data_IF_270654362929
#
_entry.id   IF_270654362929
#
_cell.length_a   1.000
_cell.length_b   1.000
_cell.length_c   1.000
_cell.angle_alpha   90.00
_cell.angle_beta   90.00
_cell.angle_gamma   90.00
#
_symmetry.space_group_name_H-M   'P 1'
#
loop_
_entity.id
_entity.type
_entity.pdbx_description
1 polymer ?
#
# COMPACT_ATOMS: atom_id res chain seq x y z
N UNK A 1 1.89 -34.53 19.25
CA UNK A 1 1.65 -33.40 18.73
C UNK A 1 0.74 -32.44 18.38
N UNK A 2 0.60 -31.68 19.22
CA UNK A 2 -0.43 -30.27 18.82
C UNK A 2 -0.24 -29.35 17.70
N UNK A 3 -1.61 -29.98 16.51
CA UNK A 3 -1.51 -28.77 15.45
C UNK A 3 -2.55 -27.81 15.64
N UNK A 4 -2.55 -26.68 15.25
CA UNK A 4 -3.10 -25.31 15.01
C UNK A 4 -3.35 -25.00 13.98
N UNK A 5 -5.37 -24.72 13.65
CA UNK A 5 -5.61 -24.39 12.78
C UNK A 5 -5.51 -23.37 12.48
N UNK A 6 -4.84 -23.02 11.06
CA UNK A 6 -4.58 -21.67 10.24
C UNK A 6 -5.70 -21.11 10.31
N UNK A 7 -7.17 -21.36 9.84
CA UNK A 7 -8.02 -20.59 9.58
C UNK A 7 -8.53 -20.34 11.28
N UNK A 8 -8.87 -20.75 12.38
CA UNK A 8 -9.45 -20.31 13.59
C UNK A 8 -8.79 -20.46 14.76
N UNK A 9 -6.88 -20.87 14.47
CA UNK A 9 -6.59 -20.67 15.55
C UNK A 9 -6.04 -21.76 17.01
N UNK A 10 -7.56 -22.60 16.72
CA UNK A 10 -7.68 -23.27 17.82
C UNK A 10 -6.76 -24.98 17.54
N UNK A 11 -5.97 -25.27 18.74
CA UNK A 11 -5.49 -26.22 18.82
C UNK A 11 -6.25 -27.54 18.53
N UNK A 12 -5.86 -28.63 17.72
CA UNK A 12 -6.17 -29.55 17.45
C UNK A 12 -5.47 -30.87 17.76
N UNK A 13 -5.78 -32.47 18.13
CA UNK A 13 -5.19 -33.16 18.06
C UNK A 13 -4.65 -34.03 16.56
N UNK A 14 -3.23 -34.39 16.90
CA UNK A 14 -2.41 -34.83 15.80
C UNK A 14 -3.02 -35.58 14.87
N UNK A 15 -3.91 -36.09 15.06
CA UNK A 15 -4.77 -37.15 14.16
C UNK A 15 -5.86 -36.32 13.24
N UNK A 16 -6.50 -34.84 14.01
CA UNK A 16 -7.34 -34.50 13.46
C UNK A 16 -7.67 -34.29 11.73
N UNK A 17 -8.17 -34.62 10.91
CA UNK A 17 -7.69 -34.29 9.75
C UNK A 17 -8.57 -32.70 9.15
N UNK A 18 -9.44 -32.82 10.06
CA UNK A 18 -10.59 -31.42 9.81
C UNK A 18 -10.77 -30.67 11.15
N UNK A 19 -10.80 -29.58 11.84
CA UNK A 19 -10.63 -28.60 12.86
C UNK A 19 -12.35 -28.25 13.31
N UNK A 20 -13.10 -29.74 14.46
CA UNK A 20 -14.15 -29.71 14.94
C UNK A 20 -14.91 -27.70 14.66
N UNK A 21 -14.50 -26.90 14.89
CA UNK A 21 -14.53 -25.62 14.95
C UNK A 21 -15.04 -24.56 13.17
N UNK A 22 -14.07 -25.23 12.50
CA UNK A 22 -14.24 -24.36 11.20
C UNK A 22 -14.55 -25.23 10.15
N UNK A 23 -14.42 -26.41 9.82
CA UNK A 23 -14.14 -27.58 9.17
C UNK A 23 -13.00 -27.26 7.97
N UNK A 24 -12.12 -26.77 8.76
CA UNK A 24 -10.92 -26.47 7.36
C UNK A 24 -10.10 -27.69 7.94
N UNK A 25 -9.36 -28.38 6.95
CA UNK A 25 -8.59 -29.14 6.81
C UNK A 25 -6.98 -28.43 6.79
N UNK A 26 -6.55 -27.02 7.19
CA UNK A 26 -5.70 -26.47 7.26
C UNK A 26 -4.66 -26.37 8.58
N UNK A 27 -3.62 -27.13 8.54
CA UNK A 27 -3.18 -27.01 9.95
C UNK A 27 -1.88 -26.90 9.73
N UNK A 28 -1.37 -25.95 11.08
CA UNK A 28 0.19 -25.65 10.95
C UNK A 28 0.64 -26.59 12.41
N UNK A 29 1.80 -27.16 11.90
CA UNK A 29 2.64 -27.65 13.28
C UNK A 29 3.27 -26.88 14.40
N UNK A 30 2.70 -27.31 15.43
CA UNK A 30 3.41 -25.76 16.61
C UNK A 30 4.76 -25.43 16.68
N UNK A 31 5.66 -26.67 16.24
CA UNK A 31 6.84 -27.05 16.20
C UNK A 31 7.53 -26.05 14.53
N UNK A 32 6.95 -25.68 13.64
CA UNK A 32 7.26 -25.37 12.70
C UNK A 32 7.95 -23.64 12.95
N UNK A 33 9.13 -23.62 12.93
CA UNK A 33 9.72 -22.45 13.09
C UNK A 33 9.47 -21.14 12.22
N UNK A 34 8.49 -20.23 12.67
CA UNK A 34 7.99 -19.17 11.69
C UNK A 34 9.37 -18.67 11.35
N UNK A 35 9.25 -18.87 9.51
CA UNK A 35 10.12 -17.98 8.42
C UNK A 35 9.70 -16.37 8.64
N UNK A 36 10.41 -15.45 8.76
CA UNK A 36 10.05 -14.23 8.46
C UNK A 36 9.88 -13.96 7.03
N UNK A 37 9.38 -12.92 6.65
CA UNK A 37 9.22 -12.41 5.41
C UNK A 37 10.51 -11.78 5.25
N UNK A 38 11.79 -12.12 4.60
CA UNK A 38 12.57 -11.36 3.83
C UNK A 38 12.27 -10.41 2.39
N UNK A 39 12.54 -9.32 2.54
CA UNK A 39 12.11 -8.58 1.82
C UNK A 39 13.53 -8.24 1.13
N UNK A 40 13.84 -8.20 -0.30
CA UNK A 40 15.04 -7.35 -0.69
C UNK A 40 15.53 -6.27 -0.20
N UNK A 41 16.58 -6.11 0.35
CA UNK A 41 17.34 -4.64 0.31
C UNK A 41 16.67 -3.32 -0.37
N UNK A 42 17.37 -4.35 -1.69
CA UNK A 42 16.88 -2.98 -3.09
C UNK A 42 15.45 -2.62 -3.16
N UNK A 43 14.84 -3.78 -2.76
CA UNK A 43 13.64 -3.46 -2.52
C UNK A 43 13.22 -2.30 -1.81
N UNK A 44 13.83 -2.20 -0.12
CA UNK A 44 13.65 -1.72 0.85
C UNK A 44 13.65 -0.43 0.64
N UNK A 45 15.45 -0.22 0.18
CA UNK A 45 15.91 1.04 -0.06
C UNK A 45 14.85 1.81 -1.17
N UNK A 46 14.32 1.45 -2.40
CA UNK A 46 13.89 2.00 -3.08
C UNK A 46 12.93 2.59 -2.55
N UNK A 47 11.65 1.75 -1.72
CA UNK A 47 10.50 1.94 -1.54
C UNK A 47 10.30 3.26 -0.39
N UNK A 48 11.78 3.17 0.72
CA UNK A 48 12.41 4.31 1.48
C UNK A 48 12.45 5.57 0.51
N UNK A 49 13.71 5.36 -0.50
CA UNK A 49 13.71 6.43 -1.21
C UNK A 49 12.62 7.15 -2.01
N UNK A 50 11.54 6.49 -2.39
CA UNK A 50 10.42 6.83 -3.37
C UNK A 50 9.36 7.65 -1.97
N UNK A 51 9.46 6.88 -1.49
CA UNK A 51 8.42 7.71 -0.21
C UNK A 51 9.36 8.51 0.22
N UNK A 52 11.04 9.22 0.73
CA UNK A 52 10.80 10.51 0.73
C UNK A 52 11.21 11.79 0.02
N UNK A 53 11.04 11.21 -1.43
CA UNK A 53 10.70 12.25 -2.70
C UNK A 53 9.59 12.40 -2.67
N UNK A 54 8.18 11.74 -2.57
CA UNK A 54 7.13 11.93 -2.57
C UNK A 54 6.91 12.80 -1.25
N UNK A 55 7.43 12.56 0.18
CA UNK A 55 6.92 13.13 1.18
C UNK A 55 7.52 14.82 0.88
N UNK A 56 9.10 14.86 0.18
CA UNK A 56 9.16 16.40 0.24
C UNK A 56 8.46 16.79 -1.10
N UNK A 57 8.27 16.16 -2.36
CA UNK A 57 7.43 16.42 -3.26
C UNK A 57 6.04 17.01 -3.03
N UNK A 58 5.49 16.36 -2.20
CA UNK A 58 4.02 17.24 -1.73
C UNK A 58 3.86 18.37 -1.10
N UNK A 59 5.13 18.45 -0.25
CA UNK A 59 5.51 19.01 0.91
C UNK A 59 5.76 20.81 0.00
N UNK A 60 6.68 20.38 -1.19
CA UNK A 60 6.85 21.54 -1.99
C UNK A 60 6.20 21.62 -2.90
N UNK A 61 5.42 20.95 -3.33
CA UNK A 61 3.48 21.05 -3.95
C UNK A 61 3.06 21.88 -3.60
N UNK A 62 2.85 21.90 -1.93
CA UNK A 62 2.01 22.39 -0.95
C UNK A 62 2.56 23.85 -0.75
N UNK A 63 3.78 24.51 -0.86
CA UNK A 63 4.85 25.23 -0.98
C UNK A 63 4.63 26.11 -1.81
N UNK A 64 3.92 26.01 -3.45
CA UNK A 64 4.13 26.42 -4.45
C UNK A 64 2.47 26.53 -4.93
N UNK A 65 1.95 26.04 -4.00
CA UNK A 65 0.04 25.65 -4.52
C UNK A 65 -0.02 25.08 -5.80
N UNK A 66 0.94 24.05 -6.50
CA UNK A 66 1.01 23.57 -7.51
C UNK A 66 1.42 22.55 -7.30
N UNK A 67 1.01 21.29 -8.00
CA UNK A 67 1.59 19.83 -8.13
C UNK A 67 1.74 19.65 -9.81
N UNK A 68 2.64 19.41 -10.28
CA UNK A 68 2.79 18.97 -12.01
C UNK A 68 3.01 17.80 -11.61
N UNK A 69 1.98 16.53 -12.16
CA UNK A 69 2.21 15.16 -12.45
C UNK A 69 2.49 15.46 -14.34
N UNK A 70 3.74 14.76 -14.46
CA UNK A 70 4.11 14.47 -15.88
C UNK A 70 3.53 12.84 -16.15
N UNK A 71 2.34 12.94 -16.29
CA UNK A 71 1.71 11.71 -16.79
C UNK A 71 1.27 11.86 -18.45
N UNK A 72 2.73 11.72 -19.14
CA UNK A 72 2.80 11.37 -20.17
C UNK A 72 4.11 10.96 -21.15
N UNK A 73 4.61 9.83 -20.60
CA UNK A 73 5.67 9.30 -20.89
C UNK A 73 5.46 8.35 -22.14
N UNK A 74 4.79 8.47 -23.10
CA UNK A 74 5.12 7.57 -24.81
C UNK A 74 5.23 8.31 -25.30
N UNK A 75 6.61 8.07 -26.47
CA UNK A 75 7.02 8.45 -27.36
C UNK A 75 6.65 8.69 -28.05
N UNK A 76 5.34 9.45 -28.15
CA UNK A 76 4.79 10.05 -29.34
C UNK A 76 4.95 11.38 -29.30
N UNK A 77 5.37 11.70 -30.24
CA UNK A 77 6.08 13.09 -30.98
C UNK A 77 5.44 14.34 -31.24
N UNK A 78 4.69 14.80 -29.91
CA UNK A 78 4.18 15.95 -29.34
C UNK A 78 4.32 16.04 -27.72
N UNK A 79 4.70 17.02 -27.12
CA UNK A 79 5.20 17.34 -25.47
C UNK A 79 3.50 17.72 -25.23
N UNK A 80 2.56 16.35 -24.63
CA UNK A 80 1.60 16.92 -23.79
C UNK A 80 1.99 18.08 -22.37
N UNK A 81 1.37 18.79 -22.16
CA UNK A 81 1.35 19.76 -21.26
C UNK A 81 1.16 18.60 -20.01
N UNK A 82 1.98 18.48 -19.10
CA UNK A 82 1.20 17.69 -17.83
C UNK A 82 0.13 18.46 -17.18
N UNK A 83 0.03 17.61 -16.04
CA UNK A 83 -1.38 18.03 -15.43
C UNK A 83 -1.07 18.44 -14.12
N UNK A 84 -1.43 19.78 -13.98
CA UNK A 84 -1.75 20.60 -12.82
C UNK A 84 -3.04 20.83 -12.12
N UNK A 85 -2.01 20.39 -10.88
CA UNK A 85 -3.47 20.21 -9.62
C UNK A 85 -2.92 21.26 -8.74
N UNK A 86 -4.08 22.46 -8.69
CA UNK A 86 -4.16 23.40 -8.31
C UNK A 86 -5.15 23.27 -7.17
N UNK A 87 -5.07 23.96 -5.96
CA UNK A 87 -6.31 24.64 -4.39
C UNK A 87 -7.20 23.20 -3.83
N UNK A 88 -8.00 23.00 -3.91
CA UNK A 88 -8.76 21.81 -3.49
C UNK A 88 -8.61 20.28 -4.46
N UNK A 89 -8.15 20.54 -5.31
CA UNK A 89 -7.64 18.88 -6.23
C UNK A 89 -6.34 18.97 -5.26
N UNK A 90 -5.41 20.29 -5.29
CA UNK A 90 -4.17 19.41 -5.06
C UNK A 90 -4.32 18.55 -3.51
N UNK A 91 -5.09 19.20 -2.47
CA UNK A 91 -5.09 19.05 -1.14
C UNK A 91 -5.70 17.68 -1.13
N UNK A 92 -6.19 16.73 -2.14
CA UNK A 92 -6.96 15.14 -2.61
C UNK A 92 -5.92 14.54 -3.30
N UNK A 93 -4.82 15.49 -4.12
CA UNK A 93 -3.88 14.53 -4.24
C UNK A 93 -2.48 14.16 -3.08
N UNK A 94 -2.54 15.16 -2.38
CA UNK A 94 -1.78 15.34 -0.75
C UNK A 94 -1.88 14.29 -0.05
N UNK A 95 -3.24 13.89 0.11
CA UNK A 95 -3.92 12.97 1.10
C UNK A 95 -4.08 11.50 0.06
N UNK A 96 -3.48 11.29 -1.59
CA UNK A 96 -3.59 10.10 -2.38
C UNK A 96 -1.80 9.87 -2.00
N UNK A 97 -1.17 10.53 -1.90
CA UNK A 97 0.44 10.49 -1.69
C UNK A 97 0.36 10.32 -0.43
N UNK A 98 -0.07 10.53 0.55
CA UNK A 98 0.44 10.26 1.97
C UNK A 98 -0.19 8.60 2.11
N UNK A 99 -1.44 8.26 1.52
CA UNK A 99 -1.47 6.80 1.31
C UNK A 99 -0.67 6.25 0.62
N UNK A 100 -0.08 6.88 -0.52
CA UNK A 100 1.17 6.09 -1.34
C UNK A 100 2.61 5.51 -0.46
N UNK A 101 2.73 6.68 0.73
CA UNK A 101 3.69 6.73 1.16
C UNK A 101 3.37 5.47 2.56
N UNK A 102 2.10 5.72 2.96
CA UNK A 102 1.78 4.51 3.89
C UNK A 102 2.01 2.97 3.27
N UNK A 103 1.63 2.81 1.75
CA UNK A 103 2.04 1.35 1.46
C UNK A 103 3.21 1.20 1.76
N UNK A 104 3.96 2.27 0.99
CA UNK A 104 5.16 1.73 0.54
C UNK A 104 6.26 1.65 2.15
N UNK A 105 5.66 2.43 3.29
CA UNK A 105 6.71 1.71 4.80
C UNK A 105 6.25 1.20 5.31
N UNK A 106 4.66 0.06 4.88
CA UNK A 106 4.05 -1.03 5.34
C UNK A 106 5.07 -1.68 5.05
N UNK A 107 5.24 -1.93 3.58
CA UNK A 107 6.06 -2.90 3.22
C UNK A 107 7.36 -3.18 3.94
N UNK A 108 7.78 -2.02 4.67
CA UNK A 108 9.12 -1.52 5.28
C UNK A 108 8.91 -2.56 6.61
N UNK A 109 7.75 -1.91 7.16
CA UNK A 109 7.78 -2.30 8.52
C UNK A 109 7.05 -3.80 8.66
N UNK A 110 6.95 -4.57 7.66
CA UNK A 110 6.21 -6.15 7.81
C UNK A 110 7.56 -6.79 7.62
N UNK A 111 8.92 -6.23 7.14
CA UNK A 111 10.12 -6.86 7.57
C UNK A 111 11.22 -7.02 8.50
N UNK A 112 10.62 -6.06 9.64
CA UNK A 112 11.12 -5.82 10.70
C UNK A 112 10.19 -6.40 11.98
N UNK A 113 9.05 -6.83 11.75
CA UNK A 113 7.92 -7.17 12.40
C UNK A 113 8.67 -8.76 12.16
N UNK A 114 9.14 -9.77 13.05
CA UNK A 114 9.62 -11.09 13.12
C UNK A 114 8.28 -11.93 13.82
N UNK A 115 6.61 -11.27 13.80
CA UNK A 115 5.97 -12.25 14.65
C UNK A 115 4.68 -12.44 13.34
N UNK A 116 3.80 -13.63 13.60
CA UNK A 116 3.30 -14.08 12.52
C UNK A 116 2.21 -13.07 11.98
N UNK A 117 2.36 -11.97 11.47
CA UNK A 117 1.33 -10.88 11.36
C UNK A 117 1.06 -10.22 9.75
N UNK A 118 2.07 -11.07 9.37
CA UNK A 118 1.69 -10.98 7.77
C UNK A 118 0.45 -10.82 6.93
N UNK A 119 -0.33 -11.00 7.35
CA UNK A 119 -2.04 -10.86 6.93
C UNK A 119 -2.53 -9.46 7.40
N UNK A 120 -2.13 -8.71 8.41
CA UNK A 120 -2.51 -7.68 8.59
C UNK A 120 -1.46 -6.37 7.70
N UNK A 121 -0.37 -6.60 7.68
CA UNK A 121 0.07 -5.59 6.79
C UNK A 121 0.11 -5.91 4.99
N UNK A 122 -0.08 -7.29 4.84
CA UNK A 122 -0.76 -7.18 3.59
C UNK A 122 -2.49 -6.53 3.30
N UNK A 123 -3.02 -6.30 4.26
CA UNK A 123 -4.47 -5.86 4.33
C UNK A 123 -4.28 -4.47 4.19
N UNK A 124 -3.37 -3.80 5.49
CA UNK A 124 -2.88 -2.54 5.83
C UNK A 124 -2.41 -1.93 3.75
N UNK A 125 -1.40 -2.85 3.37
CA UNK A 125 -1.03 -2.53 2.40
C UNK A 125 -2.01 -2.40 1.46
N UNK A 126 -3.06 -3.20 1.02
CA UNK A 126 -3.80 -2.88 -0.27
C UNK A 126 -4.60 -2.28 0.44
N UNK A 127 -5.35 -1.89 1.35
CA UNK A 127 -6.21 -0.95 2.02
C UNK A 127 -6.24 0.62 1.39
N UNK A 128 -4.41 0.73 1.95
CA UNK A 128 -3.73 1.68 1.61
C UNK A 128 -3.88 2.40 0.23
N UNK A 129 -3.38 1.14 -0.48
CA UNK A 129 -3.04 1.32 -1.93
C UNK A 129 -4.83 1.58 -2.61
N UNK A 130 -5.81 1.02 -2.26
CA UNK A 130 -7.07 1.35 -2.46
C UNK A 130 -7.63 2.72 -2.47
N UNK A 131 -7.10 3.12 -1.27
CA UNK A 131 -7.69 4.47 -0.24
C UNK A 131 -7.05 5.48 -1.65
N UNK A 132 -5.04 5.24 -1.87
CA UNK A 132 -4.63 6.02 -2.43
C UNK A 132 -4.76 6.34 -3.92
N UNK A 133 -5.16 5.35 -4.38
CA UNK A 133 -5.74 5.60 -5.98
C UNK A 133 -7.19 6.15 -5.82
N UNK A 134 -8.28 5.77 -5.14
CA UNK A 134 -9.54 6.38 -4.86
C UNK A 134 -9.55 8.08 -4.96
N UNK A 135 -8.62 8.34 -3.90
CA UNK A 135 -8.19 9.82 -3.26
C UNK A 135 -8.02 10.49 -5.08
N UNK A 136 -7.10 9.96 -5.59
CA UNK A 136 -6.18 10.14 -6.53
C UNK A 136 -7.54 10.55 -8.00
N UNK A 137 -8.04 9.18 -7.80
CA UNK A 137 -8.96 9.50 -9.44
C UNK A 137 -10.11 10.45 -8.49
N UNK A 138 -10.63 10.80 -7.48
CA UNK A 138 -10.94 11.69 -6.96
C UNK A 138 -10.61 12.98 -7.54
N UNK A 139 -9.82 13.56 -7.10
CA UNK A 139 -8.89 14.51 -7.36
C UNK A 139 -8.81 14.55 -8.59
N UNK A 140 -8.46 13.99 -9.64
CA UNK A 140 -8.62 13.75 -11.07
C UNK A 140 -9.98 14.73 -11.50
N UNK A 141 -10.90 13.74 -11.07
CA UNK A 141 -12.35 14.26 -11.50
C UNK A 141 -12.49 14.81 -11.38
N UNK A 142 -12.20 15.72 -10.12
CA UNK A 142 -12.89 17.25 -9.27
C UNK A 142 -11.93 18.42 -10.08
N UNK A 143 -10.44 18.20 -10.54
CA UNK A 143 -9.83 18.90 -11.41
C UNK A 143 -10.41 19.21 -12.63
N UNK A 144 -10.82 18.09 -13.28
CA UNK A 144 -11.53 18.32 -14.92
C UNK A 144 -12.55 18.90 -14.66
N UNK A 145 -13.59 18.96 -13.39
CA UNK A 145 -14.84 19.77 -13.26
C UNK A 145 -14.56 20.94 -13.52
N UNK A 146 -13.73 21.47 -12.54
CA UNK A 146 -13.58 22.18 -11.75
C UNK A 146 -12.59 23.19 -13.38
N UNK A 147 -11.80 22.77 -13.86
CA UNK A 147 -11.37 23.94 -15.01
C UNK A 147 -12.09 23.19 -16.61
N UNK A 148 -12.96 22.43 -16.32
CA UNK A 148 -14.11 22.68 -17.68
C UNK A 148 -15.02 23.60 -17.62
N UNK A 149 -14.97 24.30 -16.20
CA UNK A 149 -15.80 25.53 -15.97
C UNK A 149 -14.98 26.86 -15.83
N UNK A 150 -13.77 27.13 -16.11
CA UNK A 150 -12.75 27.85 -16.50
C UNK A 150 -12.87 27.96 -17.72
#
# INVERSE_FOLDING_TARGET
MDKTCTICGRPSPAAAMICGACRSSSFRSSNEPHVPNEVPRGVRLKNGMVSVALVCYGAFSLWRNDLYLPLGSRPSAYPRPGIHFQNTSLTLVIIAMAFAVIHLLVVILDHHDHKPNERVYRFLGQAAKVLGMAFFVLAYVLDLIVDGHR
#
